data_IF_165456866888
#
_entry.id   IF_165456866888
#
_cell.length_a   1.000
_cell.length_b   1.000
_cell.length_c   1.000
_cell.angle_alpha   90.00
_cell.angle_beta   90.00
_cell.angle_gamma   90.00
#
_symmetry.space_group_name_H-M   'P 1'
#
loop_
_entity.id
_entity.type
_entity.pdbx_description
1 polymer ?
#
# COMPACT_ATOMS: atom_id res chain seq x y z
N UNK A 1 9.71 7.16 -11.82
CA UNK A 1 9.95 7.73 -10.50
C UNK A 1 9.85 6.73 -9.75
N UNK A 2 10.95 5.99 -8.55
CA UNK A 2 11.04 5.01 -7.56
C UNK A 2 11.61 5.71 -6.17
N UNK A 3 11.79 4.55 -5.32
CA UNK A 3 11.97 4.64 -4.00
C UNK A 3 11.39 5.30 -3.12
N UNK A 4 11.56 5.79 -1.59
CA UNK A 4 10.11 6.24 -1.02
C UNK A 4 9.59 7.49 -0.90
N UNK A 5 8.21 7.84 -0.73
CA UNK A 5 7.81 8.98 -0.44
C UNK A 5 8.18 9.56 0.54
N UNK A 6 8.82 10.78 0.46
CA UNK A 6 9.67 11.41 1.73
C UNK A 6 8.49 12.07 2.66
N UNK A 7 8.69 11.62 4.22
CA UNK A 7 7.20 11.48 5.08
C UNK A 7 7.13 13.17 5.33
N UNK A 8 8.42 13.77 5.19
CA UNK A 8 8.39 15.41 4.93
C UNK A 8 7.19 15.94 4.58
N UNK A 9 6.64 15.57 2.71
CA UNK A 9 6.50 15.81 2.05
C UNK A 9 4.47 15.76 2.77
N UNK A 10 4.03 14.38 4.01
CA UNK A 10 2.93 14.50 4.81
C UNK A 10 3.10 15.91 5.29
N UNK A 11 3.76 16.49 6.07
CA UNK A 11 3.65 18.10 7.07
C UNK A 11 3.43 19.14 5.97
N UNK A 12 3.52 19.20 4.79
CA UNK A 12 3.24 20.04 3.89
C UNK A 12 1.72 20.29 3.64
N UNK A 13 1.35 21.67 4.19
CA UNK A 13 -0.11 22.59 4.40
C UNK A 13 -0.49 22.78 3.03
N UNK A 14 0.09 23.37 1.77
CA UNK A 14 0.21 23.82 0.86
C UNK A 14 0.20 23.08 -0.09
N UNK A 15 -0.18 21.52 -0.02
CA UNK A 15 0.04 20.64 -1.33
C UNK A 15 -1.44 20.10 -1.64
N UNK A 16 -1.71 20.73 -2.43
CA UNK A 16 -3.08 20.49 -2.77
C UNK A 16 -3.23 19.20 -4.02
N UNK A 17 -2.52 18.73 -4.68
CA UNK A 17 -2.56 17.25 -5.34
C UNK A 17 -1.79 17.33 -5.87
N UNK A 18 -1.38 15.46 -5.65
CA UNK A 18 -0.66 14.71 -5.24
C UNK A 18 -0.78 13.78 -6.82
N UNK A 19 -0.34 13.24 -7.59
CA UNK A 19 -0.41 12.53 -8.75
C UNK A 19 1.04 11.55 -8.69
N UNK A 20 1.14 10.65 -8.27
CA UNK A 20 1.90 9.88 -8.48
C UNK A 20 2.11 8.21 -9.01
N UNK A 21 0.73 8.14 -9.48
CA UNK A 21 0.46 6.45 -10.25
C UNK A 21 1.33 6.58 -11.18
N UNK A 22 1.69 4.98 -11.53
CA UNK A 22 2.29 4.29 -12.55
C UNK A 22 3.62 4.60 -12.27
N UNK A 23 4.77 4.69 -11.24
CA UNK A 23 5.45 4.29 -10.95
C UNK A 23 6.08 3.37 -9.79
N UNK A 24 7.45 3.48 -9.38
CA UNK A 24 8.07 2.45 -8.38
C UNK A 24 8.53 3.13 -7.24
N UNK A 25 7.77 3.63 -6.62
CA UNK A 25 7.91 3.95 -5.43
C UNK A 25 7.60 2.96 -4.14
N UNK A 26 7.97 2.65 -3.28
CA UNK A 26 7.97 1.84 -2.36
C UNK A 26 7.81 2.41 -1.01
N UNK A 27 6.73 1.38 -0.05
CA UNK A 27 7.21 1.78 1.15
C UNK A 27 5.66 2.83 2.03
N UNK A 28 5.56 2.77 2.80
CA UNK A 28 4.27 3.38 3.73
C UNK A 28 3.68 4.90 2.91
N UNK A 29 2.57 5.07 2.81
CA UNK A 29 2.21 6.94 2.11
C UNK A 29 2.52 7.54 3.38
N UNK A 30 2.80 8.58 3.14
CA UNK A 30 3.07 9.40 4.07
C UNK A 30 1.86 9.91 5.21
N UNK A 31 1.63 10.16 6.93
CA UNK A 31 0.57 10.47 6.82
C UNK A 31 0.37 11.65 7.09
N UNK A 32 -0.53 12.83 6.31
CA UNK A 32 -0.76 13.60 6.62
C UNK A 32 -2.48 13.90 5.74
N UNK A 33 -3.02 15.29 6.30
CA UNK A 33 -4.26 15.18 5.82
C UNK A 33 -4.29 15.17 4.21
N UNK A 34 -3.05 16.13 3.66
CA UNK A 34 -3.18 16.45 2.11
C UNK A 34 -2.75 14.64 1.35
N UNK A 35 -2.65 13.89 1.68
CA UNK A 35 -2.56 12.21 1.51
C UNK A 35 -3.46 11.80 1.15
N UNK A 36 -4.09 11.44 3.11
CA UNK A 36 -5.59 10.88 2.84
C UNK A 36 -6.50 11.76 2.34
N UNK A 37 -6.44 12.85 2.04
CA UNK A 37 -7.85 13.32 0.97
C UNK A 37 -7.62 12.79 -0.61
N UNK A 38 -6.69 12.60 -0.71
CA UNK A 38 -6.51 11.80 -2.61
C UNK A 38 -7.31 10.65 -2.56
N UNK A 39 -7.45 10.42 -3.89
CA UNK A 39 -8.29 9.32 -4.33
C UNK A 39 -7.03 8.30 -4.17
N UNK A 40 -7.27 6.77 -4.31
CA UNK A 40 -6.93 5.75 -4.17
C UNK A 40 -5.51 5.42 -5.24
N UNK A 41 -6.49 5.98 -6.50
CA UNK A 41 -5.75 6.10 -8.12
C UNK A 41 -4.67 6.92 -7.91
N UNK A 42 -4.60 8.04 -7.32
CA UNK A 42 -3.14 8.62 -7.52
C UNK A 42 -2.29 8.19 -6.92
N UNK A 43 -2.01 7.02 -6.70
CA UNK A 43 -1.05 5.77 -6.32
C UNK A 43 -0.60 4.58 -6.49
N UNK A 44 -1.92 4.25 -7.62
CA UNK A 44 -2.02 3.11 -8.35
C UNK A 44 -0.66 2.40 -9.12
N UNK A 45 -0.81 1.60 -9.73
CA UNK A 45 0.65 0.79 -10.25
C UNK A 45 2.01 1.29 -9.48
N UNK A 46 1.69 1.09 -7.99
CA UNK A 46 3.17 1.74 -7.42
C UNK A 46 3.27 0.20 -6.68
N UNK A 47 3.27 -1.21 -7.32
CA UNK A 47 3.41 -2.44 -6.12
C UNK A 47 4.02 -2.13 -4.77
N UNK A 48 5.10 -1.35 -4.12
CA UNK A 48 5.57 -1.73 -2.93
C UNK A 48 4.89 -0.28 -2.19
N UNK A 49 4.01 0.14 -2.92
CA UNK A 49 3.39 1.13 -2.05
C UNK A 49 1.84 0.45 -0.63
N UNK A 50 2.35 0.94 0.58
CA UNK A 50 0.84 0.69 1.06
C UNK A 50 0.44 1.96 1.95
N UNK A 51 -0.64 1.29 3.04
CA UNK A 51 -1.43 1.99 3.66
C UNK A 51 -2.74 2.88 3.00
N UNK A 52 -3.09 3.49 3.48
CA UNK A 52 -4.09 4.59 3.35
C UNK A 52 -3.29 6.35 2.63
N UNK A 53 -4.09 5.95 1.53
CA UNK A 53 -5.68 5.59 1.19
C UNK A 53 -5.99 4.21 0.46
N UNK A 54 -4.50 3.73 0.45
CA UNK A 54 -4.86 2.32 -0.74
C UNK A 54 -5.43 1.07 0.95
N UNK A 55 -6.19 0.39 -0.24
CA UNK A 55 -6.29 -1.34 0.94
C UNK A 55 -5.65 -1.74 1.53
N UNK A 56 -4.41 -1.88 0.78
CA UNK A 56 -2.97 -2.49 1.23
C UNK A 56 -2.14 -2.26 2.50
N UNK A 57 -2.33 -2.58 3.76
CA UNK A 57 -1.56 -2.48 4.90
C UNK A 57 -0.16 -2.39 4.87
N UNK A 58 0.80 -1.80 5.71
CA UNK A 58 1.82 -1.81 5.44
C UNK A 58 1.89 -3.21 6.56
N UNK A 59 3.01 -3.89 6.51
CA UNK A 59 3.48 -4.15 7.23
C UNK A 59 3.04 -5.85 7.80
N UNK A 60 2.40 -6.23 6.37
CA UNK A 60 2.27 -7.55 5.94
C UNK A 60 3.69 -8.30 4.99
N UNK A 61 4.28 -9.31 5.57
CA UNK A 61 5.46 -9.59 4.89
C UNK A 61 5.15 -10.47 3.57
N UNK A 62 4.34 -9.79 2.82
CA UNK A 62 3.69 -10.26 1.77
C UNK A 62 4.20 -9.43 0.34
N UNK A 63 5.42 -10.21 0.44
CA UNK A 63 6.53 -10.01 -1.56
C UNK A 63 5.39 -10.32 -1.94
N UNK A 64 4.14 -9.76 -2.37
CA UNK A 64 3.24 -10.17 -3.78
C UNK A 64 4.04 -9.74 -5.08
N UNK A 65 4.96 -10.80 -5.81
CA UNK A 65 5.26 -11.54 -6.76
C UNK A 65 3.99 -11.31 -7.46
N UNK A 66 3.42 -10.90 -8.60
CA UNK A 66 3.34 -11.44 -9.63
C UNK A 66 1.19 -11.79 -9.12
N UNK A 67 0.07 -11.50 -10.00
CA UNK A 67 -0.79 -11.89 -10.73
C UNK A 67 -1.99 -10.84 -11.54
N UNK A 68 -1.10 -10.57 -12.67
CA UNK A 68 -1.86 -10.55 -13.77
C UNK A 68 -2.41 -12.05 -14.01
N UNK A 69 -3.52 -12.35 -13.96
CA UNK A 69 -4.37 -13.14 -15.02
C UNK A 69 -5.71 -13.07 -14.39
N UNK A 70 -6.57 -13.00 -14.88
CA UNK A 70 -8.03 -13.75 -14.57
C UNK A 70 -7.99 -15.27 -14.36
N UNK A 71 -8.98 -15.41 -13.60
CA UNK A 71 -10.10 -17.12 -13.24
C UNK A 71 -10.22 -17.47 -11.84
N UNK A 72 -11.27 -18.18 -11.87
CA UNK A 72 -12.16 -18.75 -11.27
C UNK A 72 -11.56 -19.88 -10.28
N UNK A 73 -12.17 -19.56 -9.03
CA UNK A 73 -12.81 -20.31 -7.84
C UNK A 73 -11.41 -21.75 -7.38
N UNK A 74 -10.75 -21.71 -6.30
CA UNK A 74 -11.61 -22.73 -5.44
C UNK A 74 -10.44 -22.74 -3.62
N UNK A 75 -11.20 -23.20 -2.87
CA UNK A 75 -11.30 -22.65 -1.54
C UNK A 75 -9.95 -23.96 -1.40
N UNK A 76 -9.05 -23.90 0.17
CA UNK A 76 -9.19 -24.54 1.23
C UNK A 76 -8.19 -23.23 2.02
N UNK A 77 -8.72 -23.79 3.36
CA UNK A 77 -7.65 -22.94 4.70
C UNK A 77 -6.49 -23.37 5.22
N UNK A 78 -5.81 -22.58 5.83
CA UNK A 78 -4.92 -22.95 6.53
C UNK A 78 -4.89 -22.01 7.77
N UNK A 79 -5.77 -22.72 9.21
CA UNK A 79 -6.02 -22.25 10.52
C UNK A 79 -4.71 -22.23 11.36
N UNK A 80 -3.97 -20.94 11.72
CA UNK A 80 -2.60 -20.88 12.27
C UNK A 80 -3.42 -20.74 13.92
N UNK A 81 -3.71 -21.92 14.04
CA UNK A 81 -3.81 -22.22 15.89
C UNK A 81 -2.28 -22.15 16.32
N UNK A 82 -2.65 -21.60 17.64
CA UNK A 82 -1.31 -21.32 18.46
C UNK A 82 -1.47 -21.11 19.65
N UNK A 83 -1.88 -22.66 20.39
CA UNK A 83 -2.07 -22.81 21.91
C UNK A 83 -0.82 -22.66 22.37
N UNK A 84 -0.43 -22.04 23.44
CA UNK A 84 0.48 -22.12 24.77
C UNK A 84 0.06 -23.10 26.14
N UNK A 85 1.20 -23.96 25.79
CA UNK A 85 0.57 -24.55 27.06
C UNK A 85 1.59 -24.29 28.52
N UNK A 86 1.32 -24.07 29.66
CA UNK A 86 2.11 -23.94 30.66
C UNK A 86 2.04 -25.21 31.86
#
# INVERSE_FOLDING_TARGET
LSGQIPPALGVLTSLSKIIVSHNQLIGPIPQGTQFQTQDASSFEDNLGLCGLPLSKKCGDRDIQESHESEEEEEEEEEVLSCTAAA
#
